data_IF_423081920290
#
_entry.id   IF_423081920290
#
_cell.length_a   1.000
_cell.length_b   1.000
_cell.length_c   1.000
_cell.angle_alpha   90.00
_cell.angle_beta   90.00
_cell.angle_gamma   90.00
#
_symmetry.space_group_name_H-M   'P 1'
#
loop_
_entity.id
_entity.type
_entity.pdbx_description
1 polymer ?
#
# COMPACT_ATOMS: atom_id res chain seq x y z
N UNK A 1 -43.05 -33.30 -12.84
CA UNK A 1 -42.04 -32.45 -13.25
C UNK A 1 -40.95 -33.64 -13.54
N UNK A 2 -40.27 -33.18 -14.39
CA UNK A 2 -39.44 -33.79 -15.14
C UNK A 2 -38.27 -33.73 -14.02
N UNK A 3 -37.45 -35.06 -14.28
CA UNK A 3 -36.15 -34.97 -13.61
C UNK A 3 -35.03 -33.64 -13.49
N UNK A 4 -34.79 -33.39 -15.19
CA UNK A 4 -34.04 -32.06 -15.75
C UNK A 4 -34.67 -31.03 -14.89
N UNK A 5 -36.44 -30.64 -14.61
CA UNK A 5 -37.23 -29.76 -13.99
C UNK A 5 -36.46 -29.15 -12.39
N UNK A 6 -36.24 -30.17 -11.16
CA UNK A 6 -35.74 -30.30 -10.26
C UNK A 6 -34.31 -30.09 -10.56
N UNK A 7 -33.75 -30.88 -11.19
CA UNK A 7 -32.45 -30.74 -11.27
C UNK A 7 -31.66 -28.89 -12.01
N UNK A 8 -32.74 -28.06 -12.41
CA UNK A 8 -32.50 -26.73 -12.83
C UNK A 8 -32.67 -26.08 -11.77
N UNK A 9 -33.75 -25.98 -10.85
CA UNK A 9 -33.83 -25.23 -10.08
C UNK A 9 -33.03 -25.56 -9.04
N UNK A 10 -32.10 -26.74 -8.46
CA UNK A 10 -31.76 -26.85 -7.25
C UNK A 10 -29.82 -26.08 -8.18
N UNK A 11 -30.01 -26.28 -9.09
CA UNK A 11 -28.36 -25.60 -9.76
C UNK A 11 -28.68 -23.95 -10.02
N UNK A 12 -29.41 -23.43 -10.68
CA UNK A 12 -30.09 -21.98 -10.40
C UNK A 12 -30.14 -21.74 -9.11
N UNK A 13 -30.77 -21.97 -7.91
CA UNK A 13 -30.38 -21.40 -6.80
C UNK A 13 -29.26 -21.62 -6.08
N UNK A 14 -28.39 -22.62 -6.22
CA UNK A 14 -26.97 -22.80 -6.04
C UNK A 14 -26.11 -21.29 -6.66
N UNK A 15 -26.07 -21.25 -8.25
CA UNK A 15 -25.88 -20.16 -8.88
C UNK A 15 -26.33 -18.59 -7.97
N UNK A 16 -27.43 -18.53 -8.25
CA UNK A 16 -27.60 -17.09 -7.22
C UNK A 16 -27.51 -16.85 -5.96
N UNK A 17 -27.17 -18.19 -4.92
CA UNK A 17 -26.35 -17.85 -3.97
C UNK A 17 -25.30 -17.18 -4.26
N UNK A 18 -24.33 -17.95 -5.06
CA UNK A 18 -23.00 -17.49 -5.54
C UNK A 18 -22.46 -16.32 -5.84
N UNK A 19 -23.58 -15.68 -6.86
CA UNK A 19 -23.71 -14.57 -7.23
C UNK A 19 -24.13 -13.24 -6.54
N UNK A 20 -25.16 -13.09 -5.36
CA UNK A 20 -25.18 -12.29 -4.74
C UNK A 20 -24.31 -12.45 -3.54
N UNK A 21 -23.31 -13.50 -3.48
CA UNK A 21 -22.24 -13.38 -2.58
C UNK A 21 -20.92 -12.97 -3.18
N UNK A 22 -21.12 -12.94 -4.37
CA UNK A 22 -20.41 -11.92 -5.04
C UNK A 22 -20.25 -10.69 -5.28
N UNK A 23 -21.56 -10.32 -5.65
CA UNK A 23 -22.31 -9.26 -5.78
C UNK A 23 -21.81 -8.01 -4.71
N UNK A 24 -22.14 -8.70 -3.32
CA UNK A 24 -21.74 -8.23 -2.13
C UNK A 24 -20.76 -7.94 -1.99
N UNK A 25 -19.78 -9.11 -2.24
CA UNK A 25 -18.12 -9.23 -1.80
C UNK A 25 -17.42 -7.78 -2.59
N UNK A 26 -17.99 -7.45 -4.23
CA UNK A 26 -17.39 -6.12 -4.83
C UNK A 26 -17.69 -5.16 -4.36
N UNK A 27 -19.49 -4.81 -3.71
CA UNK A 27 -19.38 -4.14 -3.22
C UNK A 27 -18.77 -3.26 -1.85
N UNK A 28 -18.37 -4.42 -0.96
CA UNK A 28 -17.85 -4.41 0.44
C UNK A 28 -16.26 -3.73 -0.36
N UNK A 29 -15.92 -4.78 -1.05
CA UNK A 29 -14.28 -4.41 -1.83
C UNK A 29 -14.15 -2.71 -2.32
N UNK A 30 -14.71 -2.20 -2.83
CA UNK A 30 -14.68 -1.15 -3.12
C UNK A 30 -15.13 -0.15 -2.40
N UNK A 31 -15.66 -0.12 -1.02
CA UNK A 31 -15.77 0.14 0.11
C UNK A 31 -14.36 0.77 0.89
N UNK A 32 -13.79 -0.93 0.96
CA UNK A 32 -12.66 -0.28 1.52
C UNK A 32 -11.65 -0.17 1.06
N UNK A 33 -11.02 -0.13 -0.47
CA UNK A 33 -10.77 0.39 -1.64
C UNK A 33 -10.81 2.55 -0.87
N UNK A 34 -11.34 2.81 -0.99
CA UNK A 34 -11.97 3.86 -0.91
C UNK A 34 -11.60 4.23 0.65
N UNK A 35 -11.88 3.53 1.37
CA UNK A 35 -11.23 3.82 2.84
C UNK A 35 -10.29 3.85 3.07
N UNK A 36 -9.43 3.18 2.36
CA UNK A 36 -7.88 2.60 2.29
C UNK A 36 -7.00 3.96 1.66
N UNK A 37 -7.91 4.25 0.53
CA UNK A 37 -7.06 5.46 0.00
C UNK A 37 -7.30 6.61 0.41
N UNK A 38 -8.58 6.69 1.02
CA UNK A 38 -8.97 7.89 2.05
C UNK A 38 -7.92 8.35 2.78
N UNK A 39 -7.78 6.89 3.76
CA UNK A 39 -6.67 6.58 4.52
C UNK A 39 -5.44 7.35 4.51
N UNK A 40 -4.30 6.69 3.37
CA UNK A 40 -3.36 7.44 2.92
C UNK A 40 -3.34 8.95 2.62
N UNK A 41 -4.50 9.50 2.28
CA UNK A 41 -4.91 11.29 1.71
C UNK A 41 -4.34 11.59 3.28
N UNK A 42 -5.07 11.61 4.32
CA UNK A 42 -4.95 11.62 5.87
C UNK A 42 -3.86 11.60 6.21
N UNK A 43 -3.23 10.51 6.19
CA UNK A 43 -1.83 10.80 6.76
C UNK A 43 -0.91 11.72 6.13
N UNK A 44 -0.82 12.11 4.52
CA UNK A 44 0.02 12.98 3.87
C UNK A 44 -0.53 14.11 4.47
N UNK A 45 -1.50 14.81 5.00
CA UNK A 45 -2.18 15.93 5.61
C UNK A 45 -2.08 16.18 6.73
N UNK A 46 -1.25 15.07 7.67
CA UNK A 46 -0.82 15.02 9.03
C UNK A 46 -1.67 14.11 9.92
N UNK A 47 -3.20 14.31 9.38
CA UNK A 47 -4.16 14.12 10.44
C UNK A 47 -4.21 12.42 10.03
N UNK A 48 -3.46 12.12 11.47
CA UNK A 48 -3.39 10.61 11.56
C UNK A 48 -4.12 9.97 12.36
N UNK A 49 -5.08 10.56 12.95
CA UNK A 49 -6.81 10.18 13.87
C UNK A 49 -7.67 9.58 12.73
N UNK A 50 -7.57 10.73 11.83
CA UNK A 50 -8.63 10.18 10.55
C UNK A 50 -7.89 9.01 10.26
N UNK A 51 -6.93 8.89 9.44
CA UNK A 51 -6.39 7.80 8.99
C UNK A 51 -6.44 6.36 9.07
N UNK A 52 -6.24 6.52 11.12
CA UNK A 52 -6.16 5.52 11.71
C UNK A 52 -7.76 4.92 11.84
N UNK A 53 -8.73 5.88 12.17
CA UNK A 53 -10.09 5.59 11.69
C UNK A 53 -10.34 4.99 10.60
N UNK A 54 -10.58 5.44 9.65
CA UNK A 54 -10.59 4.78 8.00
C UNK A 54 -9.61 3.41 7.88
N UNK A 55 -8.79 3.38 8.64
CA UNK A 55 -8.31 1.81 8.62
C UNK A 55 -8.87 0.69 9.43
N UNK A 56 -9.40 0.96 10.55
CA UNK A 56 -10.15 0.08 11.12
C UNK A 56 -11.65 -0.03 10.66
N UNK A 57 -12.16 0.98 10.00
CA UNK A 57 -13.19 0.58 9.13
C UNK A 57 -13.20 -0.06 7.88
N UNK A 58 -12.16 -0.02 7.48
CA UNK A 58 -11.51 -1.20 6.20
C UNK A 58 -11.49 -2.36 7.13
N UNK A 59 -10.62 -2.43 7.77
CA UNK A 59 -10.57 -3.87 8.44
C UNK A 59 -11.71 -4.80 8.68
N UNK A 60 -13.27 -3.86 9.34
CA UNK A 60 -14.02 -4.41 9.18
C UNK A 60 -14.76 -4.87 8.06
N UNK A 61 -14.50 -3.82 7.21
CA UNK A 61 -14.97 -4.25 5.95
C UNK A 61 -14.24 -5.67 5.04
N UNK A 62 -12.83 -6.03 5.49
CA UNK A 62 -12.52 -7.05 5.05
C UNK A 62 -13.00 -8.25 5.93
N UNK A 63 -13.72 -8.18 7.31
CA UNK A 63 -13.72 -8.91 7.78
C UNK A 63 -15.17 -9.40 7.52
N UNK A 64 -16.22 -8.24 6.89
CA UNK A 64 -17.66 -8.67 6.38
C UNK A 64 -17.60 -9.44 5.22
N UNK A 65 -16.59 -9.64 4.44
CA UNK A 65 -15.92 -9.48 2.81
C UNK A 65 -15.99 -11.58 3.20
N UNK A 66 -15.34 -11.72 4.20
CA UNK A 66 -14.77 -13.01 5.03
C UNK A 66 -16.09 -13.69 5.22
N UNK A 67 -17.09 -12.67 6.09
CA UNK A 67 -17.80 -13.68 6.34
C UNK A 67 -19.22 -13.89 5.49
N UNK A 68 -18.96 -12.99 4.46
CA UNK A 68 -20.35 -13.41 3.25
C UNK A 68 -19.51 -14.38 1.84
N UNK A 69 -18.29 -14.48 2.10
CA UNK A 69 -17.73 -15.58 1.33
C UNK A 69 -17.27 -16.73 1.73
N UNK A 70 -17.82 -17.05 3.44
CA UNK A 70 -17.61 -18.22 4.15
C UNK A 70 -17.98 -19.44 3.48
N UNK A 71 -18.88 -19.54 3.25
CA UNK A 71 -19.51 -20.80 2.13
C UNK A 71 -19.01 -20.48 0.43
N UNK A 72 -18.60 -20.37 0.55
CA UNK A 72 -18.67 -19.87 -1.02
C UNK A 72 -16.69 -19.44 -1.58
N UNK A 73 -16.09 -20.46 -1.08
CA UNK A 73 -14.56 -20.62 -1.45
C UNK A 73 -13.69 -20.54 -2.78
N UNK A 74 -14.57 -21.09 -3.76
CA UNK A 74 -13.98 -20.30 -5.17
C UNK A 74 -14.45 -19.11 -5.69
N UNK A 75 -15.17 -18.17 -4.98
CA UNK A 75 -15.65 -17.29 -5.11
C UNK A 75 -14.48 -15.94 -4.44
N UNK A 76 -14.18 -16.68 -2.96
CA UNK A 76 -13.50 -15.94 -2.34
C UNK A 76 -11.80 -16.42 -2.96
N UNK A 77 -11.55 -17.05 -4.16
CA UNK A 77 -10.49 -17.19 -4.33
C UNK A 77 -10.24 -17.34 -6.14
N UNK A 78 -11.17 -16.05 -6.60
CA UNK A 78 -11.10 -15.68 -7.73
C UNK A 78 -10.76 -14.53 -7.63
N UNK A 79 -9.66 -13.75 -7.58
CA UNK A 79 -9.82 -12.37 -7.24
C UNK A 79 -10.88 -11.33 -7.17
N UNK A 80 -11.73 -11.68 -6.94
CA UNK A 80 -12.75 -10.94 -6.97
C UNK A 80 -12.59 -9.40 -5.33
N UNK A 81 -11.69 -10.03 -4.30
CA UNK A 81 -11.18 -9.27 -3.03
C UNK A 81 -9.63 -8.97 -3.28
N UNK A 82 -8.63 -9.39 -3.76
CA UNK A 82 -7.80 -8.88 -4.11
C UNK A 82 -7.15 -7.85 -4.04
N UNK A 83 -7.73 -6.92 -4.84
CA UNK A 83 -7.59 -5.39 -4.62
C UNK A 83 -7.59 -4.54 -3.80
N UNK A 84 -8.96 -5.02 -2.50
CA UNK A 84 -9.29 -4.56 -1.38
C UNK A 84 -8.07 -4.93 -0.40
N UNK A 85 -7.63 -6.21 -0.58
CA UNK A 85 -6.57 -6.92 0.77
C UNK A 85 -5.51 -6.46 0.36
N UNK A 86 -4.74 -5.73 -0.96
CA UNK A 86 -3.99 -5.53 -1.39
C UNK A 86 -3.57 -3.98 -0.87
N UNK A 87 -5.01 -3.19 -1.17
CA UNK A 87 -4.73 -1.49 -0.66
C UNK A 87 -4.82 -1.22 1.08
N UNK A 88 -5.68 -2.25 1.26
CA UNK A 88 -5.53 -2.47 2.92
C UNK A 88 -4.10 -2.78 3.43
N UNK A 89 -3.27 -3.61 2.85
CA UNK A 89 -2.01 -3.94 3.33
C UNK A 89 -0.78 -2.88 2.75
N UNK A 90 -1.47 -1.85 1.98
CA UNK A 90 -0.82 -0.83 1.65
C UNK A 90 -0.60 0.12 2.62
N UNK A 91 -2.03 0.63 2.67
CA UNK A 91 -2.40 1.67 3.44
C UNK A 91 -2.15 1.41 5.04
N UNK A 92 -1.74 -0.01 5.77
CA UNK A 92 -1.30 -0.44 6.85
C UNK A 92 0.16 0.07 6.82
N UNK A 93 1.04 -0.57 5.68
CA UNK A 93 2.15 -0.58 5.67
C UNK A 93 2.93 0.81 5.43
N UNK A 94 2.21 1.64 4.72
CA UNK A 94 2.00 3.46 4.65
C UNK A 94 2.51 4.00 6.22
N UNK A 95 1.32 3.72 6.89
CA UNK A 95 1.00 4.38 8.46
C UNK A 95 2.13 3.87 8.98
N UNK A 96 2.30 2.09 8.96
CA UNK A 96 3.56 1.71 10.34
C UNK A 96 4.20 2.39 9.63
N UNK A 97 5.16 2.30 8.61
CA UNK A 97 6.34 2.88 8.58
C UNK A 97 6.38 4.46 8.47
N UNK A 98 5.77 5.11 8.40
CA UNK A 98 5.85 7.03 8.81
C UNK A 98 5.56 6.88 10.08
N UNK A 99 4.78 6.44 10.64
CA UNK A 99 4.47 6.68 12.43
C UNK A 99 5.61 6.00 13.01
N UNK A 100 5.93 4.57 12.86
CA UNK A 100 6.61 4.15 13.90
C UNK A 100 8.00 3.29 13.39
N UNK A 101 8.06 3.84 11.94
CA UNK A 101 9.44 3.02 11.11
C UNK A 101 9.51 1.55 11.43
N UNK A 102 8.15 1.11 11.17
CA UNK A 102 7.90 -0.48 11.26
C UNK A 102 7.39 -1.21 10.16
N UNK A 103 7.86 -1.81 9.06
CA UNK A 103 6.78 -2.59 8.26
C UNK A 103 6.09 -3.90 9.09
N UNK A 104 5.04 -4.06 8.76
CA UNK A 104 4.07 -5.20 9.16
C UNK A 104 4.03 -5.94 8.55
N UNK A 105 4.17 -7.37 8.84
CA UNK A 105 3.89 -8.51 8.54
C UNK A 105 2.90 -9.36 7.78
N UNK A 106 2.84 -10.16 7.08
CA UNK A 106 1.58 -10.62 6.41
C UNK A 106 0.24 -10.71 7.59
N UNK A 107 0.81 -11.62 8.53
CA UNK A 107 -0.03 -11.62 9.80
C UNK A 107 -0.55 -10.60 10.52
N UNK A 108 0.15 -9.37 10.74
CA UNK A 108 -0.24 -8.13 11.33
C UNK A 108 -1.41 -7.67 10.33
N UNK A 109 -1.18 -7.42 8.95
CA UNK A 109 -2.26 -7.28 7.89
C UNK A 109 -3.61 -7.83 8.10
N UNK A 110 -3.46 -8.99 7.98
CA UNK A 110 -4.33 -10.58 8.23
C UNK A 110 -4.88 -10.75 6.58
N UNK A 111 -3.96 -10.39 5.44
CA UNK A 111 -4.59 -10.53 4.16
C UNK A 111 -3.76 -11.96 3.43
N UNK A 112 -4.25 -12.60 2.39
CA UNK A 112 -3.42 -13.50 1.79
C UNK A 112 -1.86 -12.45 1.24
N UNK A 113 -0.69 -13.93 1.15
CA UNK A 113 0.46 -13.54 1.48
C UNK A 113 0.11 -12.45 -0.40
N UNK A 114 0.06 -13.05 -1.40
CA UNK A 114 0.13 -12.48 -2.79
C UNK A 114 0.05 -10.95 -2.50
N UNK A 115 -1.60 -10.57 -1.69
CA UNK A 115 -2.12 -9.02 -2.03
C UNK A 115 -0.97 -8.40 -1.07
N UNK A 116 -0.26 -8.99 0.05
CA UNK A 116 0.59 -8.47 1.31
C UNK A 116 1.52 -7.78 0.14
N UNK A 117 2.39 -8.85 -0.37
CA UNK A 117 3.53 -8.57 -1.27
C UNK A 117 3.19 -7.39 -2.32
N UNK A 118 2.06 -7.38 -2.92
CA UNK A 118 1.60 -6.39 -4.23
C UNK A 118 1.55 -4.96 -3.57
N UNK A 119 0.46 -5.33 -2.16
CA UNK A 119 0.49 -4.23 -1.48
C UNK A 119 1.91 -3.13 -1.50
N UNK A 120 3.03 -4.29 -0.65
CA UNK A 120 4.30 -3.81 -0.14
C UNK A 120 4.89 -3.11 -1.30
N UNK A 121 4.73 -3.38 -2.42
CA UNK A 121 4.93 -2.81 -3.70
C UNK A 121 4.66 -1.51 -4.17
N UNK A 122 3.53 -1.30 -3.78
CA UNK A 122 3.16 0.21 -4.44
C UNK A 122 3.60 0.94 -2.97
N UNK A 123 3.60 0.33 -1.60
CA UNK A 123 3.85 1.13 -0.66
C UNK A 123 4.96 2.04 -1.02
N UNK A 124 5.92 1.55 -1.79
CA UNK A 124 6.92 2.51 -2.37
C UNK A 124 6.70 3.65 -2.96
N UNK A 125 5.78 3.71 -3.86
CA UNK A 125 5.01 5.38 -4.32
C UNK A 125 4.55 5.95 -3.78
N UNK A 126 3.95 5.26 -2.37
CA UNK A 126 3.26 6.30 -1.50
C UNK A 126 4.10 7.12 -0.37
N UNK A 127 5.94 6.02 -0.08
CA UNK A 127 7.01 6.63 0.10
C UNK A 127 7.52 7.33 -0.69
N UNK A 128 7.98 7.27 -1.30
CA UNK A 128 7.80 8.57 -2.69
C UNK A 128 7.41 9.21 -2.34
N UNK A 129 6.40 9.51 -2.54
CA UNK A 129 5.79 10.76 -2.14
C UNK A 129 5.99 11.61 -0.77
N UNK A 130 5.66 10.51 0.24
CA UNK A 130 6.39 11.16 1.36
C UNK A 130 7.82 11.98 1.76
N UNK A 131 8.59 11.03 1.04
CA UNK A 131 10.29 11.81 0.49
C UNK A 131 9.99 13.30 0.24
N UNK A 132 9.05 13.17 -1.25
CA UNK A 132 8.93 14.28 -1.67
C UNK A 132 8.65 15.32 -0.98
N UNK A 133 7.69 15.24 -0.09
CA UNK A 133 6.79 16.17 0.97
C UNK A 133 8.01 16.62 1.90
N UNK A 134 9.16 16.00 2.39
CA UNK A 134 9.85 15.84 3.49
C UNK A 134 11.19 17.04 2.84
N UNK A 135 11.32 16.66 1.46
CA UNK A 135 12.33 17.73 0.93
C UNK A 135 11.56 18.94 0.48
N UNK A 136 10.57 19.29 0.82
CA UNK A 136 9.58 20.25 0.03
C UNK A 136 9.92 21.04 1.72
N UNK A 137 9.59 19.85 2.17
CA UNK A 137 9.31 20.89 4.24
C UNK A 137 10.88 21.28 3.99
N UNK A 138 11.88 21.30 3.60
CA UNK A 138 13.24 21.13 3.64
C UNK A 138 13.90 20.17 4.81
N UNK A 139 13.05 19.25 5.02
CA UNK A 139 13.68 18.11 5.92
C UNK A 139 14.33 16.77 4.90
N UNK A 140 15.43 17.32 4.28
CA UNK A 140 15.73 15.95 2.60
C UNK A 140 16.25 14.54 3.85
N UNK A 141 16.99 14.99 4.80
CA UNK A 141 17.91 14.07 5.72
C UNK A 141 16.59 13.32 6.27
N UNK A 142 15.65 13.14 6.64
CA UNK A 142 14.81 12.22 6.99
C UNK A 142 14.32 11.49 5.59
N UNK A 143 14.44 11.92 4.67
CA UNK A 143 13.71 10.85 3.47
C UNK A 143 15.07 9.92 3.41
N UNK A 144 16.24 9.68 3.85
CA UNK A 144 17.31 8.64 3.81
C UNK A 144 16.45 7.24 3.99
N UNK A 145 15.48 7.40 5.58
CA UNK A 145 15.25 6.28 6.15
C UNK A 145 14.15 5.65 5.20
N UNK A 146 13.68 6.36 4.64
CA UNK A 146 12.72 5.81 3.47
C UNK A 146 13.09 5.46 2.80
N UNK A 147 14.10 6.07 1.81
CA UNK A 147 14.71 5.49 0.76
C UNK A 147 15.31 4.25 0.98
N UNK A 148 15.71 3.73 2.24
CA UNK A 148 16.21 2.29 2.74
C UNK A 148 15.12 1.65 2.29
N UNK A 149 14.31 1.51 2.76
CA UNK A 149 12.68 0.69 3.46
C UNK A 149 12.23 0.83 1.41
N UNK A 150 12.10 1.46 0.57
CA UNK A 150 11.98 1.40 -0.88
C UNK A 150 13.22 0.28 -1.27
N UNK A 151 14.47 0.86 -0.74
CA UNK A 151 15.07 -0.42 -1.50
C UNK A 151 15.07 -2.08 -1.00
N UNK A 152 14.74 -1.84 0.30
CA UNK A 152 14.26 -3.18 1.06
C UNK A 152 13.48 -4.17 0.75
N UNK A 153 12.36 -3.07 0.16
CA UNK A 153 11.06 -3.71 -0.57
C UNK A 153 11.29 -4.19 -2.02
N UNK A 154 12.00 -3.49 -2.58
CA UNK A 154 12.69 -3.87 -3.84
C UNK A 154 12.95 -5.42 -4.26
N UNK A 155 14.34 -5.13 -2.93
CA UNK A 155 15.16 -6.48 -2.77
C UNK A 155 14.03 -7.59 -2.27
N UNK A 156 13.19 -7.37 -1.24
CA UNK A 156 12.33 -8.19 -0.93
C UNK A 156 11.47 -9.15 -2.27
N UNK A 157 10.69 -8.20 -2.86
CA UNK A 157 10.11 -8.66 -4.06
C UNK A 157 10.69 -9.50 -4.87
N UNK A 158 12.04 -9.30 -5.28
CA UNK A 158 13.17 -9.68 -6.30
C UNK A 158 13.19 -11.34 -5.74
N UNK A 159 12.67 -11.79 -4.71
CA UNK A 159 13.22 -12.86 -4.20
C UNK A 159 12.03 -13.91 -4.63
N UNK A 160 10.87 -13.52 -5.06
CA UNK A 160 10.03 -14.05 -5.52
C UNK A 160 9.54 -14.41 -6.84
N UNK A 161 10.58 -15.06 -7.41
CA UNK A 161 10.50 -15.35 -8.84
C UNK A 161 10.07 -17.04 -9.32
N UNK A 162 8.95 -16.57 -9.16
CA UNK A 162 7.65 -17.95 -9.05
C UNK A 162 6.74 -17.53 -10.89
N UNK A 163 6.26 -18.36 -11.45
CA UNK A 163 5.39 -18.51 -12.25
C UNK A 163 4.01 -17.32 -11.71
N UNK A 164 3.72 -16.50 -12.41
CA UNK A 164 2.60 -15.45 -12.53
C UNK A 164 1.32 -16.22 -12.21
N UNK A 165 0.89 -17.22 -12.72
CA UNK A 165 0.21 -17.79 -11.84
C UNK A 165 -0.13 -18.19 -10.35
N UNK A 166 1.26 -18.10 -9.63
CA UNK A 166 1.06 -17.89 -8.21
C UNK A 166 1.37 -16.24 -7.51
N UNK A 167 1.94 -16.15 -8.27
CA UNK A 167 2.43 -14.05 -7.81
C UNK A 167 1.48 -13.21 -8.51
N UNK A 168 0.55 -13.60 -9.52
CA UNK A 168 -0.90 -12.43 -9.47
C UNK A 168 0.16 -11.23 -9.73
N UNK A 169 1.22 -11.25 -11.00
CA UNK A 169 1.96 -9.79 -11.60
C UNK A 169 3.16 -8.95 -10.58
N UNK A 170 3.12 -9.77 -9.83
CA UNK A 170 4.32 -9.48 -8.48
C UNK A 170 5.21 -8.69 -9.41
N UNK A 171 5.57 -9.38 -10.54
CA UNK A 171 6.93 -8.58 -11.26
C UNK A 171 7.04 -7.28 -11.47
N UNK A 172 5.33 -7.21 -12.24
CA UNK A 172 5.39 -5.53 -12.46
C UNK A 172 5.31 -4.44 -11.24
N UNK A 173 4.95 -5.31 -9.84
CA UNK A 173 5.13 -4.82 -8.58
C UNK A 173 6.71 -4.21 -8.29
N UNK A 174 7.49 -5.28 -8.69
CA UNK A 174 8.95 -5.24 -8.35
C UNK A 174 9.85 -4.04 -9.45
N UNK A 175 9.50 -4.43 -10.44
CA UNK A 175 9.64 -3.35 -11.52
C UNK A 175 8.92 -1.69 -11.30
N UNK A 176 8.26 -1.95 -10.68
CA UNK A 176 7.55 -0.47 -9.95
C UNK A 176 8.62 0.37 -9.14
N UNK A 177 8.71 -0.67 -8.22
CA UNK A 177 9.51 -0.37 -6.90
C UNK A 177 10.71 -0.12 -7.38
N UNK A 178 11.40 -1.17 -8.00
CA UNK A 178 12.93 -0.47 -8.94
C UNK A 178 12.56 0.92 -9.30
N UNK A 179 11.58 1.44 -10.12
CA UNK A 179 11.54 2.53 -10.55
C UNK A 179 11.77 3.59 -9.69
N UNK A 180 10.60 3.40 -8.84
CA UNK A 180 10.41 4.68 -7.49
C UNK A 180 11.50 4.89 -6.76
N UNK A 181 12.72 3.75 -6.39
CA UNK A 181 13.77 4.27 -5.69
C UNK A 181 14.78 4.29 -6.52
N UNK A 182 15.30 4.48 -7.79
CA UNK A 182 15.85 5.44 -8.94
C UNK A 182 15.51 6.52 -8.97
N UNK A 183 14.38 6.70 -9.10
CA UNK A 183 13.96 8.15 -9.15
C UNK A 183 13.85 9.00 -7.60
N UNK A 184 13.91 7.83 -6.68
CA UNK A 184 13.50 8.87 -5.54
C UNK A 184 15.11 9.45 -5.08
N UNK A 185 16.09 8.28 -5.08
CA UNK A 185 17.33 8.47 -4.78
C UNK A 185 18.24 9.28 -5.87
N UNK A 186 17.63 10.04 -6.83
CA UNK A 186 18.20 11.28 -7.75
C UNK A 186 17.84 12.03 -6.85
N UNK A 187 16.75 12.38 -7.09
CA UNK A 187 15.40 13.50 -6.21
C UNK A 187 16.39 14.04 -4.93
N UNK A 188 16.68 13.05 -3.87
CA UNK A 188 17.49 13.40 -2.85
C UNK A 188 18.64 13.45 -2.48
N UNK A 189 19.51 12.83 -3.70
CA UNK A 189 20.55 13.05 -3.92
C UNK A 189 20.63 14.70 -3.81
N UNK A 190 20.41 14.97 -5.20
CA UNK A 190 20.48 16.71 -5.01
C UNK A 190 19.70 17.58 -4.37
N UNK A 191 18.55 17.09 -3.80
CA UNK A 191 18.13 17.78 -2.54
C UNK A 191 19.01 18.15 -1.79
N UNK A 192 19.58 16.68 -1.08
CA UNK A 192 20.83 16.71 -0.31
C UNK A 192 22.04 17.67 -0.57
N UNK A 193 22.10 17.75 -1.66
CA UNK A 193 23.76 18.79 -2.19
C UNK A 193 23.43 20.34 -2.08
N UNK A 194 22.24 20.38 -2.66
CA UNK A 194 21.66 21.55 -2.44
C UNK A 194 21.56 21.93 -0.98
N UNK A 195 21.31 21.66 0.17
CA UNK A 195 21.00 21.96 1.45
C UNK A 195 22.54 21.59 2.32
N UNK A 196 23.38 21.41 1.76
CA UNK A 196 24.71 21.66 1.89
C UNK A 196 25.22 22.64 1.69
N UNK A 197 25.14 23.13 0.06
CA UNK A 197 25.44 24.39 -0.93
C UNK A 197 24.72 25.42 0.27
N UNK A 198 23.77 25.43 0.65
CA UNK A 198 22.54 26.52 1.25
C UNK A 198 23.44 26.50 3.00
N UNK A 199 23.60 25.49 3.94
CA UNK A 199 24.61 25.80 4.66
C UNK A 199 25.85 25.97 4.72
N UNK A 200 26.34 26.06 3.87
CA UNK A 200 27.83 26.44 3.30
C UNK A 200 28.02 27.91 3.26
N UNK A 201 26.58 28.45 2.45
CA UNK A 201 27.09 29.82 1.95
C UNK A 201 26.31 30.70 3.09
N UNK A 202 25.47 30.33 4.04
CA UNK A 202 25.11 30.34 5.46
C UNK A 202 26.29 30.77 6.36
N UNK A 203 26.99 30.20 6.52
CA UNK A 203 28.25 29.88 7.69
C UNK A 203 28.91 30.73 6.91
N UNK A 204 29.30 31.05 5.47
CA UNK A 204 30.22 31.93 4.71
C UNK A 204 29.80 33.62 5.03
N UNK A 205 28.62 33.98 5.42
CA UNK A 205 27.69 35.17 5.21
C UNK A 205 27.81 35.25 6.59
N UNK A 206 27.79 34.44 7.78
CA UNK A 206 27.80 34.81 8.49
C UNK A 206 29.48 35.25 9.76
N UNK A 207 30.74 34.31 9.18
CA UNK A 207 31.69 34.25 9.01
C UNK A 207 32.10 36.17 8.37
N UNK A 208 31.53 36.60 7.05
CA UNK A 208 31.96 37.55 6.59
C UNK A 208 31.39 38.70 7.36
N UNK A 209 30.13 38.51 8.31
CA UNK A 209 29.10 39.55 8.80
C UNK A 209 30.13 39.71 10.24
N UNK A 210 30.70 38.78 11.02
CA UNK A 210 31.63 38.61 12.42
C UNK A 210 33.07 39.77 12.14
N UNK A 211 33.34 39.69 10.77
CA UNK A 211 34.45 40.68 10.86
C UNK A 211 34.49 41.72 10.26
N UNK A 212 33.17 42.03 10.46
CA UNK A 212 32.79 43.74 10.00
C UNK A 212 32.53 44.60 11.12
N UNK A 213 32.21 43.56 12.16
CA UNK A 213 31.91 44.25 13.60
C UNK A 213 33.01 44.32 14.34
#
# INVERSE_FOLDING_TARGET
MSIFENLSESMLASFDSKDRAREEALRLSREVIRLCSSSIRSMHRGDLEAAERLMKEAALGLEKIRVVLKDHQDVRYAGFVDGAEQEYAEARNVYSITTRHEVLTPEDTGVELVNYLAGLGDTSGELRRHILDLIRSGRPLEGEYFLGVIEEIYCLLMLFDYPDALTRGLRRKSDLARSMLERTRGDLTNALALAKVEASLLRFSDTANAKKS
#
